data_IF_897291321792
#
_entry.id   IF_897291321792
#
_cell.length_a   1.000
_cell.length_b   1.000
_cell.length_c   1.000
_cell.angle_alpha   90.00
_cell.angle_beta   90.00
_cell.angle_gamma   90.00
#
_symmetry.space_group_name_H-M   'P 1'
#
loop_
_entity.id
_entity.type
_entity.pdbx_description
1 polymer ?
#
# COMPACT_ATOMS: atom_id res chain seq x y z
N UNK A 1 -19.74 -0.24 -35.84
CA UNK A 1 -18.30 0.74 -36.55
C UNK A 1 -18.62 1.45 -34.81
N UNK A 2 -17.56 1.05 -33.99
CA UNK A 2 -17.40 1.09 -32.60
C UNK A 2 -16.55 2.12 -32.69
N UNK A 3 -16.61 3.69 -32.55
CA UNK A 3 -15.35 4.69 -32.08
C UNK A 3 -16.09 5.59 -31.19
N UNK A 4 -14.89 4.82 -29.84
CA UNK A 4 -14.22 5.38 -28.82
C UNK A 4 -15.13 6.61 -28.38
N UNK A 5 -15.87 6.07 -27.26
CA UNK A 5 -16.52 7.16 -26.22
C UNK A 5 -15.28 6.91 -24.74
N UNK A 6 -13.98 6.99 -25.25
CA UNK A 6 -12.76 7.37 -24.14
C UNK A 6 -12.46 8.95 -24.46
N UNK A 7 -12.18 8.96 -22.76
CA UNK A 7 -12.55 10.50 -22.07
C UNK A 7 -12.20 11.46 -22.76
N UNK A 8 -11.50 11.85 -23.87
CA UNK A 8 -11.34 12.95 -25.17
C UNK A 8 -12.13 13.20 -26.30
N UNK A 9 -13.33 11.83 -26.49
CA UNK A 9 -14.17 12.23 -27.46
C UNK A 9 -15.02 13.49 -27.52
N UNK A 10 -15.02 13.94 -28.98
CA UNK A 10 -16.38 14.65 -29.17
C UNK A 10 -17.51 14.38 -29.08
N UNK A 11 -18.67 15.49 -28.21
CA UNK A 11 -20.05 15.55 -27.69
C UNK A 11 -20.67 16.00 -28.27
N UNK A 12 -20.12 16.48 -29.93
CA UNK A 12 -21.00 16.93 -31.26
C UNK A 12 -20.95 15.71 -32.32
N UNK A 13 -21.58 15.72 -33.11
CA UNK A 13 -21.85 15.21 -34.37
C UNK A 13 -21.06 15.77 -35.51
N UNK A 14 -21.23 15.44 -36.75
CA UNK A 14 -20.64 16.22 -37.57
C UNK A 14 -21.63 17.08 -38.12
N UNK A 15 -22.74 17.04 -37.59
CA UNK A 15 -23.67 18.10 -38.06
C UNK A 15 -24.11 19.13 -36.86
N UNK A 16 -23.34 19.31 -35.90
CA UNK A 16 -23.56 20.30 -34.70
C UNK A 16 -24.31 19.96 -33.98
N UNK A 17 -25.14 18.56 -33.48
CA UNK A 17 -25.86 18.08 -32.53
C UNK A 17 -25.36 17.64 -31.63
N UNK A 18 -26.19 17.94 -30.12
CA UNK A 18 -25.38 16.70 -29.25
C UNK A 18 -25.43 14.94 -29.80
N UNK A 19 -24.46 14.15 -29.41
CA UNK A 19 -24.37 12.87 -29.99
C UNK A 19 -25.77 12.43 -29.61
N UNK A 20 -26.28 11.68 -30.25
CA UNK A 20 -27.42 10.70 -29.85
C UNK A 20 -27.33 9.04 -29.01
N UNK A 21 -25.92 8.78 -29.66
CA UNK A 21 -25.67 7.87 -29.09
C UNK A 21 -24.90 7.83 -27.72
N UNK A 22 -24.62 9.16 -27.10
CA UNK A 22 -23.90 8.84 -25.87
C UNK A 22 -25.31 9.77 -24.99
N UNK A 23 -25.01 10.16 -23.66
CA UNK A 23 -26.04 10.78 -22.92
C UNK A 23 -24.91 12.22 -22.71
N UNK A 24 -24.72 12.94 -23.40
CA UNK A 24 -24.05 14.31 -23.44
C UNK A 24 -23.94 14.95 -21.92
N UNK A 25 -24.91 15.00 -21.26
CA UNK A 25 -24.87 15.61 -19.83
C UNK A 25 -24.25 14.83 -19.01
N UNK A 26 -24.34 13.43 -18.71
CA UNK A 26 -23.33 12.53 -17.75
C UNK A 26 -22.11 12.69 -18.26
N UNK A 27 -21.62 12.26 -19.66
CA UNK A 27 -20.13 12.67 -20.26
C UNK A 27 -19.55 13.82 -19.71
N UNK A 28 -20.75 15.05 -19.89
CA UNK A 28 -20.09 16.29 -19.42
C UNK A 28 -19.70 16.43 -17.30
N UNK A 29 -20.80 15.86 -16.82
CA UNK A 29 -20.41 15.54 -15.43
C UNK A 29 -19.29 14.90 -14.91
N UNK A 30 -19.27 13.51 -15.75
CA UNK A 30 -18.05 12.46 -15.29
C UNK A 30 -16.65 13.19 -15.79
N UNK A 31 -16.74 13.75 -17.06
CA UNK A 31 -15.52 14.67 -17.30
C UNK A 31 -15.30 15.96 -16.53
N UNK A 32 -16.16 16.39 -15.51
CA UNK A 32 -16.11 17.36 -14.87
C UNK A 32 -15.56 16.53 -13.47
N UNK A 33 -16.00 16.19 -12.77
CA UNK A 33 -15.64 15.37 -11.65
C UNK A 33 -13.89 14.45 -12.15
N UNK A 34 -13.68 14.01 -13.02
CA UNK A 34 -12.34 13.36 -13.75
C UNK A 34 -11.21 14.54 -13.31
N UNK A 35 -11.67 15.61 -13.91
CA UNK A 35 -10.88 16.91 -13.73
C UNK A 35 -10.74 17.82 -12.58
N UNK A 36 -12.07 17.38 -11.69
CA UNK A 36 -11.70 18.04 -10.33
C UNK A 36 -10.59 17.27 -9.67
N UNK A 37 -10.72 15.84 -9.64
CA UNK A 37 -10.02 14.60 -9.38
C UNK A 37 -8.68 14.59 -9.62
N UNK A 38 -8.34 14.71 -10.89
CA UNK A 38 -7.04 14.98 -10.92
C UNK A 38 -6.15 16.26 -10.73
N UNK A 39 -6.78 17.15 -10.88
CA UNK A 39 -6.53 18.70 -10.22
C UNK A 39 -6.03 18.32 -8.58
N UNK A 40 -6.81 18.13 -7.65
CA UNK A 40 -6.90 17.67 -6.32
C UNK A 40 -6.01 16.72 -6.18
N UNK A 41 -5.61 15.24 -6.67
CA UNK A 41 -4.65 14.93 -7.15
C UNK A 41 -3.53 15.37 -6.94
N UNK A 42 -3.36 16.42 -7.99
CA UNK A 42 -1.99 16.48 -8.55
C UNK A 42 -1.55 17.77 -7.20
N UNK A 43 -2.55 18.86 -6.84
CA UNK A 43 -2.59 19.38 -5.46
C UNK A 43 -2.04 19.04 -4.40
N UNK A 44 -2.45 17.28 -3.98
CA UNK A 44 -2.27 16.81 -2.68
C UNK A 44 -0.77 16.49 -2.99
N UNK A 45 -0.24 15.81 -4.44
CA UNK A 45 0.98 15.18 -4.34
C UNK A 45 1.98 16.26 -4.14
N UNK A 46 2.01 17.69 -5.05
CA UNK A 46 2.78 18.57 -4.56
C UNK A 46 2.88 19.36 -3.01
N UNK A 47 1.65 19.21 -2.48
CA UNK A 47 2.23 19.57 -1.01
C UNK A 47 2.62 18.22 -0.26
N UNK A 48 2.69 17.13 -0.72
CA UNK A 48 3.50 15.95 -0.07
C UNK A 48 4.62 16.10 -0.18
N UNK A 49 5.01 16.43 -1.73
CA UNK A 49 6.85 16.31 -2.26
C UNK A 49 7.30 17.94 -1.20
N UNK A 50 6.52 18.98 -1.34
CA UNK A 50 6.47 20.47 -0.64
C UNK A 50 7.13 20.26 1.00
N UNK A 51 6.25 19.13 1.72
CA UNK A 51 6.58 18.77 2.99
C UNK A 51 7.60 18.23 3.01
N UNK A 52 8.08 16.86 2.16
CA UNK A 52 8.97 16.28 2.36
C UNK A 52 10.51 16.91 2.56
N UNK A 53 10.41 18.01 1.06
CA UNK A 53 11.59 19.33 1.02
C UNK A 53 11.88 19.77 2.09
N UNK A 54 10.71 20.08 2.93
CA UNK A 54 10.58 21.02 4.46
C UNK A 54 11.36 19.85 5.60
N UNK A 55 11.72 18.72 5.78
CA UNK A 55 11.98 18.23 6.32
C UNK A 55 13.00 18.31 6.33
N UNK A 56 13.61 17.26 5.08
CA UNK A 56 14.88 17.39 4.67
C UNK A 56 16.09 18.59 4.65
N UNK A 57 15.44 19.43 4.30
CA UNK A 57 16.00 21.20 4.21
C UNK A 57 16.26 21.42 5.82
N UNK A 58 14.77 21.55 6.73
CA UNK A 58 15.29 21.62 8.16
C UNK A 58 16.25 20.75 8.77
N UNK A 59 16.69 18.98 8.00
CA UNK A 59 17.61 17.93 8.69
C UNK A 59 18.96 18.22 8.08
N UNK A 60 19.16 18.88 7.15
CA UNK A 60 20.70 19.47 6.54
C UNK A 60 21.17 20.72 7.56
N UNK A 61 20.66 21.59 7.97
CA UNK A 61 21.22 22.36 8.73
C UNK A 61 22.06 22.31 10.32
N UNK A 62 21.87 20.80 10.33
CA UNK A 62 22.61 21.17 12.17
C UNK A 62 23.59 20.09 12.17
N UNK A 63 24.47 19.24 10.64
CA UNK A 63 25.67 18.32 10.88
C UNK A 63 26.41 19.38 9.61
N UNK A 64 27.34 20.04 10.43
CA UNK A 64 28.64 20.38 9.76
C UNK A 64 29.37 18.98 9.75
N UNK A 65 30.45 19.02 8.92
CA UNK A 65 30.84 17.70 8.51
C UNK A 65 31.34 17.13 6.88
N UNK A 66 31.68 18.10 5.95
CA UNK A 66 31.89 17.53 4.87
C UNK A 66 32.70 16.15 4.82
N UNK A 67 32.16 15.79 3.35
CA UNK A 67 33.36 15.35 2.33
C UNK A 67 32.21 14.15 1.36
N UNK A 68 32.97 14.89 0.14
CA UNK A 68 32.98 14.31 -1.36
C UNK A 68 33.70 12.97 -1.00
N UNK A 69 33.10 12.05 -1.95
CA UNK A 69 33.56 10.98 -2.79
C UNK A 69 34.61 10.28 -2.28
N UNK A 70 34.39 8.79 -1.80
CA UNK A 70 34.92 7.41 -2.04
C UNK A 70 34.70 6.37 -1.26
N UNK A 71 34.22 4.88 -1.94
CA UNK A 71 34.69 4.11 -1.43
C UNK A 71 35.89 3.81 -0.80
N UNK A 72 36.25 2.54 -0.05
CA UNK A 72 35.76 1.61 0.30
C UNK A 72 36.02 0.94 1.31
N UNK A 73 35.70 -0.60 1.83
CA UNK A 73 35.92 -1.25 2.72
C UNK A 73 36.29 -1.33 4.02
N UNK A 74 35.60 -2.25 4.55
CA UNK A 74 35.67 -3.46 5.94
C UNK A 74 36.09 -3.15 7.09
N UNK A 75 35.30 -3.60 8.18
CA UNK A 75 35.31 -4.32 9.41
C UNK A 75 35.42 -3.95 10.55
N UNK A 76 34.26 -4.25 11.47
CA UNK A 76 34.65 -4.86 12.70
C UNK A 76 33.81 -3.51 14.00
N UNK A 77 33.04 -3.90 14.65
CA UNK A 77 33.31 -4.23 16.47
C UNK A 77 32.89 -2.73 17.41
N UNK A 78 31.50 -2.94 17.39
CA UNK A 78 30.84 -3.36 19.09
C UNK A 78 30.94 -2.17 20.40
N UNK A 79 29.71 -2.07 20.54
CA UNK A 79 29.36 -1.30 22.01
C UNK A 79 28.54 -0.15 21.88
N UNK A 80 26.91 -0.49 21.78
CA UNK A 80 25.81 -1.01 22.44
C UNK A 80 25.57 0.43 23.58
N UNK A 81 24.20 0.08 24.01
CA UNK A 81 23.41 1.15 24.67
C UNK A 81 22.75 2.14 24.04
N UNK A 82 21.88 2.20 23.73
CA UNK A 82 20.48 2.90 24.27
C UNK A 82 19.58 4.07 23.39
N UNK A 83 18.55 4.13 22.68
CA UNK A 83 17.24 4.46 22.43
C UNK A 83 17.00 5.29 21.21
N UNK A 84 16.14 5.32 20.63
CA UNK A 84 15.05 5.91 20.12
C UNK A 84 15.76 6.43 18.47
N UNK A 85 14.48 6.37 17.60
CA UNK A 85 14.27 6.34 16.31
C UNK A 85 15.21 5.87 15.37
N UNK A 86 14.51 4.39 15.34
CA UNK A 86 15.03 3.89 13.92
C UNK A 86 13.83 3.72 12.90
N UNK A 87 14.40 5.57 11.98
CA UNK A 87 13.75 5.97 10.62
C UNK A 87 15.07 5.12 10.16
N UNK A 88 15.08 3.51 9.83
CA UNK A 88 15.91 2.73 9.39
C UNK A 88 14.42 1.81 8.31
N UNK A 89 15.19 1.94 6.62
CA UNK A 89 15.04 1.40 5.95
C UNK A 89 14.10 0.72 5.84
N UNK A 90 12.68 0.75 5.39
CA UNK A 90 11.37 -0.20 4.63
C UNK A 90 12.73 -0.67 4.01
N UNK A 91 13.11 -1.67 3.68
CA UNK A 91 13.35 -2.43 2.60
C UNK A 91 12.26 -2.40 1.57
N UNK A 92 12.49 -1.89 0.39
CA UNK A 92 11.15 -2.75 -0.34
C UNK A 92 11.11 -3.56 -1.05
N UNK A 93 10.73 -4.61 0.26
CA UNK A 93 10.59 -6.57 -0.22
C UNK A 93 9.28 -6.22 -0.80
N UNK A 94 8.95 -6.48 -1.97
CA UNK A 94 7.73 -7.16 -2.64
C UNK A 94 6.50 -7.47 -2.35
N UNK A 95 5.38 -6.73 -2.21
CA UNK A 95 4.28 -7.49 -1.63
C UNK A 95 4.21 -8.97 -2.52
N UNK A 96 3.59 -10.19 -1.18
CA UNK A 96 3.59 -11.15 -2.00
C UNK A 96 2.12 -11.81 -1.91
N UNK A 97 1.50 -11.23 -1.28
CA UNK A 97 -0.40 -11.57 -1.56
C UNK A 97 -0.87 -10.39 -1.25
N UNK A 98 -2.27 -10.21 -1.98
CA UNK A 98 -3.10 -9.37 -1.69
C UNK A 98 -4.59 -9.93 -0.94
N UNK A 99 -4.89 -8.98 -0.06
CA UNK A 99 -6.16 -9.32 0.63
C UNK A 99 -7.51 -9.22 -0.26
N UNK A 100 -8.32 -9.93 -0.61
CA UNK A 100 -9.09 -10.21 -1.52
C UNK A 100 -10.48 -10.02 -0.99
N UNK A 101 -11.07 -10.26 0.14
CA UNK A 101 -12.09 -10.25 1.11
C UNK A 101 -11.41 -10.27 2.69
N UNK A 102 -12.23 -9.92 3.47
CA UNK A 102 -12.19 -9.49 4.66
C UNK A 102 -13.73 -9.78 5.26
N UNK A 103 -13.61 -10.35 5.89
CA UNK A 103 -14.79 -11.23 6.94
C UNK A 103 -15.49 -10.09 8.16
N UNK A 104 -16.52 -9.71 8.04
CA UNK A 104 -16.81 -8.66 9.44
C UNK A 104 -17.20 -9.73 10.49
N UNK A 105 -16.82 -9.44 11.78
CA UNK A 105 -16.32 -10.51 13.08
C UNK A 105 -15.16 -11.16 13.02
N UNK A 106 -14.12 -11.21 12.06
CA UNK A 106 -12.99 -11.89 11.84
C UNK A 106 -11.45 -11.42 12.63
N UNK A 107 -11.13 -12.48 12.85
CA UNK A 107 -9.48 -11.48 13.31
C UNK A 107 -9.32 -10.93 12.55
N UNK A 108 -9.41 -10.72 11.25
CA UNK A 108 -8.18 -10.05 9.68
C UNK A 108 -9.08 -8.15 10.28
N UNK A 109 -10.59 -8.27 10.14
CA UNK A 109 -11.31 -7.20 10.54
C UNK A 109 -11.16 -6.64 11.95
N UNK A 110 -10.66 -6.75 12.86
CA UNK A 110 -10.16 -6.76 14.25
C UNK A 110 -9.01 -6.26 14.20
N UNK A 111 -8.13 -6.58 13.51
CA UNK A 111 -6.35 -6.17 13.05
C UNK A 111 -6.37 -5.09 12.47
N UNK A 112 -7.56 -4.65 11.90
CA UNK A 112 -7.48 -3.57 11.09
C UNK A 112 -7.17 -3.97 9.91
N UNK A 113 -7.34 -5.02 8.91
CA UNK A 113 -7.21 -5.71 7.79
C UNK A 113 -8.34 -5.22 6.72
N UNK A 114 -7.77 -4.49 5.82
CA UNK A 114 -8.89 -4.22 4.63
C UNK A 114 -8.63 -5.17 3.52
N UNK A 115 -9.38 -5.06 2.84
CA UNK A 115 -9.34 -5.24 0.98
C UNK A 115 -8.53 -4.17 0.15
N UNK A 116 -8.27 -5.04 -0.81
CA UNK A 116 -6.69 -4.30 -1.46
C UNK A 116 -5.29 -3.91 -0.72
N UNK A 117 -5.22 -4.19 1.12
CA UNK A 117 -3.85 -4.54 1.65
C UNK A 117 -3.00 -5.85 0.95
N UNK A 118 -2.25 -5.20 0.53
CA UNK A 118 -0.84 -5.76 0.12
C UNK A 118 0.38 -6.16 0.99
N UNK A 119 0.37 -7.57 1.68
CA UNK A 119 1.09 -7.84 2.36
C UNK A 119 2.30 -8.00 2.16
N UNK A 120 3.19 -7.55 2.67
CA UNK A 120 4.67 -7.22 3.27
C UNK A 120 5.51 -8.44 4.08
N UNK A 121 4.59 -8.83 5.13
CA UNK A 121 5.02 -9.66 6.05
C UNK A 121 4.24 -10.40 7.10
N UNK A 122 4.16 -11.72 7.48
CA UNK A 122 2.88 -11.88 8.12
C UNK A 122 3.73 -12.78 9.12
N UNK A 123 3.75 -11.90 10.38
CA UNK A 123 4.87 -12.88 11.59
C UNK A 123 6.67 -13.15 11.02
N UNK A 124 6.93 -14.50 11.28
CA UNK A 124 8.16 -14.76 10.16
C UNK A 124 8.00 -15.06 8.80
N UNK A 125 6.90 -14.84 8.35
CA UNK A 125 6.94 -15.17 7.07
C UNK A 125 7.03 -14.06 5.95
N UNK A 126 7.98 -13.63 5.18
CA UNK A 126 8.16 -12.19 4.20
C UNK A 126 8.44 -12.74 2.78
N UNK A 127 8.04 -12.19 1.66
CA UNK A 127 8.06 -12.40 0.07
C UNK A 127 9.39 -13.51 0.09
N UNK A 128 10.64 -13.76 0.91
CA UNK A 128 11.45 -14.42 0.19
C UNK A 128 11.72 -15.88 1.15
N UNK A 129 10.49 -15.92 2.45
CA UNK A 129 10.02 -17.17 2.41
C UNK A 129 8.90 -17.72 2.00
N UNK A 130 8.01 -16.70 1.41
CA UNK A 130 6.72 -17.38 0.85
C UNK A 130 7.16 -17.95 -0.70
N UNK A 131 7.20 -19.14 -0.07
CA UNK A 131 7.15 -20.28 -1.77
C UNK A 131 6.40 -20.60 -2.67
N UNK A 132 5.12 -19.29 -2.43
CA UNK A 132 4.60 -19.03 -3.51
C UNK A 132 3.13 -19.95 -3.07
N UNK A 133 3.03 -20.64 -1.63
CA UNK A 133 1.82 -21.29 -0.87
C UNK A 133 1.64 -20.62 0.31
N UNK A 134 -0.04 -20.07 -0.11
CA UNK A 134 -0.75 -19.40 1.02
C UNK A 134 -1.02 -20.58 2.48
N UNK A 135 -0.56 -21.72 2.27
CA UNK A 135 -0.56 -22.70 2.71
C UNK A 135 0.43 -22.51 4.44
N UNK A 136 1.08 -22.46 3.93
CA UNK A 136 2.72 -21.50 4.61
C UNK A 136 1.94 -20.45 5.62
N UNK A 137 1.01 -19.39 4.99
CA UNK A 137 0.45 -18.16 5.87
C UNK A 137 -0.66 -19.24 6.95
N UNK A 138 -1.15 -19.82 6.98
CA UNK A 138 -2.25 -20.96 7.33
C UNK A 138 -1.51 -21.89 8.34
N UNK A 139 -0.52 -22.14 7.96
CA UNK A 139 -0.22 -23.27 9.07
C UNK A 139 0.61 -22.11 10.43
N UNK A 140 1.16 -21.02 9.65
CA UNK A 140 1.56 -20.52 10.63
C UNK A 140 0.90 -19.37 11.81
N UNK A 141 -0.37 -19.36 10.98
CA UNK A 141 -1.71 -18.78 12.04
C UNK A 141 -1.82 -19.46 12.78
N UNK A 142 -2.26 -21.32 12.29
CA UNK A 142 -2.40 -21.99 13.73
C UNK A 142 -1.49 -22.39 14.36
N UNK A 143 0.17 -21.93 14.03
CA UNK A 143 0.63 -22.38 15.35
C UNK A 143 1.06 -20.92 16.09
N UNK A 144 0.61 -20.00 16.00
CA UNK A 144 0.40 -18.75 16.08
C UNK A 144 -1.10 -18.35 16.61
N UNK A 145 -2.10 -19.61 16.87
CA UNK A 145 -3.27 -19.51 17.35
C UNK A 145 -3.58 -19.06 18.73
N UNK A 146 -4.03 -17.69 19.20
CA UNK A 146 -4.11 -16.56 20.58
C UNK A 146 -3.04 -16.51 20.45
N UNK A 147 -2.26 -16.00 19.87
CA UNK A 147 -0.91 -15.52 20.06
C UNK A 147 -0.78 -14.03 18.82
N UNK A 148 0.01 -13.03 19.39
CA UNK A 148 -0.60 -12.09 18.12
C UNK A 148 0.88 -11.84 17.23
N UNK A 149 0.47 -12.05 16.13
CA UNK A 149 1.39 -12.27 14.70
C UNK A 149 1.45 -10.49 14.42
N UNK A 150 2.57 -10.23 13.68
CA UNK A 150 2.61 -8.70 13.20
C UNK A 150 2.90 -8.78 11.69
N UNK A 151 1.66 -7.77 11.46
CA UNK A 151 1.63 -7.96 9.82
C UNK A 151 2.59 -6.81 8.98
N UNK A 152 2.67 -6.49 8.30
CA UNK A 152 3.54 -5.59 7.19
C UNK A 152 2.59 -5.56 6.75
N UNK A 153 2.25 -4.52 6.15
CA UNK A 153 0.67 -4.11 4.64
C UNK A 153 1.28 -3.10 4.24
N UNK A 154 0.89 -2.87 2.99
CA UNK A 154 0.54 -1.54 2.25
C UNK A 154 -0.81 -1.04 2.20
N UNK A 155 -1.44 0.27 1.90
CA UNK A 155 -3.00 0.57 2.03
C UNK A 155 -2.21 1.79 1.17
N UNK A 156 -2.88 2.20 0.15
CA UNK A 156 -3.34 3.61 -0.54
C UNK A 156 -1.22 4.02 -0.59
N UNK A 157 -0.50 2.78 -0.49
CA UNK A 157 1.10 3.09 -1.01
C UNK A 157 1.48 3.38 0.53
N UNK A 158 0.90 3.27 1.38
CA UNK A 158 1.95 3.97 2.54
C UNK A 158 2.02 1.86 3.51
N UNK A 159 2.54 1.99 4.08
CA UNK A 159 3.01 1.13 4.86
C UNK A 159 2.63 1.04 5.92
N UNK A 160 1.86 0.07 6.29
CA UNK A 160 0.94 -0.20 8.00
C UNK A 160 1.83 -1.45 8.89
N UNK A 161 2.00 -1.27 9.78
CA UNK A 161 1.85 -2.50 10.23
C UNK A 161 1.00 -2.93 11.52
N UNK A 162 0.29 -4.39 11.36
CA UNK A 162 -0.91 -4.48 11.65
C UNK A 162 -0.38 -5.82 12.88
N UNK A 163 -1.25 -5.90 13.73
CA UNK A 163 -1.65 -6.97 14.83
C UNK A 163 -2.52 -8.06 14.57
N UNK A 164 -2.33 -9.00 14.00
CA UNK A 164 -3.43 -10.22 14.04
C UNK A 164 -3.06 -10.77 14.90
N UNK A 165 -4.39 -11.66 15.68
CA UNK A 165 -4.70 -12.26 16.70
C UNK A 165 -5.05 -13.46 16.01
N UNK A 166 -4.43 -14.80 15.05
CA UNK A 166 -5.71 -15.74 14.84
C UNK A 166 -6.13 -16.68 15.95
N UNK A 167 -7.33 -16.99 15.82
CA UNK A 167 -8.49 -17.48 17.20
C UNK A 167 -10.07 -18.10 16.36
N UNK A 168 -9.91 -18.98 16.92
CA UNK A 168 -11.36 -19.10 16.82
C UNK A 168 -12.71 -18.57 16.76
N UNK A 169 -13.35 -18.32 15.68
CA UNK A 169 -14.63 -17.06 15.37
C UNK A 169 -15.96 -17.32 14.99
N UNK A 170 -16.76 -16.91 14.72
CA UNK A 170 -17.87 -17.34 14.01
C UNK A 170 -17.96 -17.90 12.98
N UNK A 171 -17.02 -17.50 12.00
CA UNK A 171 -16.77 -18.08 10.36
C UNK A 171 -15.40 -18.69 10.52
N UNK A 172 -15.47 -19.69 9.09
CA UNK A 172 -13.93 -20.88 9.15
C UNK A 172 -13.00 -19.87 9.49
N UNK A 173 -12.21 -21.22 9.76
CA UNK A 173 -11.06 -20.35 9.75
C UNK A 173 -10.15 -19.87 10.91
N UNK A 174 -9.06 -19.48 10.92
CA UNK A 174 -8.57 -18.16 12.58
C UNK A 174 -8.15 -17.16 11.99
N UNK A 175 -8.16 -16.93 10.34
CA UNK A 175 -7.90 -15.51 10.48
C UNK A 175 -9.04 -14.62 9.58
N UNK A 176 -10.26 -14.94 9.28
CA UNK A 176 -11.54 -14.60 8.56
C UNK A 176 -11.01 -13.46 7.50
N UNK A 177 -9.81 -13.64 6.58
CA UNK A 177 -9.93 -13.15 5.46
C UNK A 177 -9.65 -13.83 4.27
N UNK A 178 -9.86 -13.48 3.14
CA UNK A 178 -9.00 -14.06 1.65
C UNK A 178 -8.09 -13.68 1.31
N UNK A 179 -7.10 -14.04 1.16
CA UNK A 179 -5.52 -13.56 0.37
C UNK A 179 -5.34 -14.15 -0.93
N UNK A 180 -4.85 -13.82 -2.34
CA UNK A 180 -4.09 -14.37 -3.12
C UNK A 180 -3.00 -13.79 -3.15
N UNK A 181 -2.59 -14.57 -3.87
CA UNK A 181 -0.92 -14.45 -3.95
C UNK A 181 -1.15 -13.36 -5.09
N UNK A 182 0.35 -12.59 -5.27
CA UNK A 182 0.99 -11.59 -6.30
C UNK A 182 1.80 -12.36 -7.25
N UNK A 183 1.24 -12.01 -8.42
CA UNK A 183 2.44 -12.58 -9.40
C UNK A 183 3.23 -11.75 -9.80
#
# INVERSE_FOLDING_TARGET
AESGGGESGDLVDGEGFPRSDVDVAQVRQDRHKLACLYTDHKELSAKIEQAIHALHAGSKGNGDGSHAAKAPEAAGGRGDSGKAATTGQQQQQPPFALVDEVLAGGPAERAGLAVGDQLLRFGAIDAASFGGNLHQVAEHARASENAVVKLGVIRAGQHLELELVPQAWAGNGLLGCHMRKMA
#
